data_IF_254202610406
#
_entry.id   IF_254202610406
#
_cell.length_a   1.000
_cell.length_b   1.000
_cell.length_c   1.000
_cell.angle_alpha   90.00
_cell.angle_beta   90.00
_cell.angle_gamma   90.00
#
_symmetry.space_group_name_H-M   'P 1'
#
loop_
_entity.id
_entity.type
_entity.pdbx_description
1 polymer ?
#
# COMPACT_ATOMS: atom_id res chain seq x y z
N UNK A 1 -74.74 36.83 63.09
CA UNK A 1 -73.46 36.52 62.44
C UNK A 1 -72.88 37.78 61.44
N UNK A 2 -72.05 38.68 61.56
CA UNK A 2 -71.76 39.69 61.11
C UNK A 2 -70.61 39.44 60.43
N UNK A 3 -70.86 40.28 58.67
CA UNK A 3 -70.37 39.71 57.65
C UNK A 3 -69.03 40.27 57.91
N UNK A 4 -67.50 39.22 57.63
CA UNK A 4 -66.19 39.51 57.90
C UNK A 4 -65.75 40.66 56.56
N UNK A 5 -64.95 41.92 57.09
CA UNK A 5 -64.54 42.23 55.39
C UNK A 5 -63.43 41.52 54.54
N UNK A 6 -64.09 41.52 53.15
CA UNK A 6 -62.87 40.86 52.11
C UNK A 6 -61.95 42.23 52.29
N UNK A 7 -60.64 41.53 52.59
CA UNK A 7 -59.33 42.23 52.50
C UNK A 7 -59.29 42.28 51.10
N UNK A 8 -59.26 43.22 50.18
CA UNK A 8 -58.67 43.36 48.92
C UNK A 8 -57.35 43.38 48.91
N UNK A 9 -56.68 42.41 48.78
CA UNK A 9 -55.19 42.69 47.69
C UNK A 9 -54.90 44.12 47.52
N UNK A 10 -53.87 44.70 48.18
CA UNK A 10 -53.66 45.65 47.49
C UNK A 10 -52.75 46.24 46.18
N UNK A 11 -53.44 46.63 45.08
CA UNK A 11 -52.55 46.57 43.83
C UNK A 11 -51.20 46.18 43.43
N UNK A 12 -50.44 46.48 44.71
CA UNK A 12 -48.80 46.35 45.06
C UNK A 12 -48.80 45.12 45.40
N UNK A 13 -49.07 44.64 46.45
CA UNK A 13 -49.13 42.81 46.50
C UNK A 13 -48.99 41.93 45.76
N UNK A 14 -50.70 42.26 44.93
CA UNK A 14 -50.92 41.39 43.87
C UNK A 14 -49.61 41.64 42.40
N UNK A 15 -49.64 42.77 42.31
CA UNK A 15 -48.43 42.75 41.03
C UNK A 15 -47.16 42.07 41.47
N UNK A 16 -46.24 42.22 42.82
CA UNK A 16 -45.10 41.54 43.15
C UNK A 16 -45.23 40.19 43.24
N UNK A 17 -46.48 39.60 43.50
CA UNK A 17 -46.87 38.46 43.40
C UNK A 17 -46.17 37.60 41.93
N UNK A 18 -47.14 38.19 41.06
CA UNK A 18 -47.09 37.57 39.62
C UNK A 18 -46.11 38.45 39.02
N UNK A 19 -45.71 39.27 38.84
CA UNK A 19 -44.20 39.98 38.43
C UNK A 19 -42.68 39.55 39.00
N UNK A 20 -42.61 38.43 40.10
CA UNK A 20 -41.58 37.96 40.35
C UNK A 20 -41.47 36.79 39.95
N UNK A 21 -42.80 35.78 39.83
CA UNK A 21 -42.45 34.25 39.23
C UNK A 21 -42.55 34.87 37.66
N UNK A 22 -42.91 35.50 36.97
CA UNK A 22 -43.17 35.93 36.08
C UNK A 22 -41.57 36.72 34.89
N UNK A 23 -40.88 37.17 36.27
CA UNK A 23 -39.77 37.29 36.00
C UNK A 23 -38.65 36.26 35.39
N UNK A 24 -38.74 35.67 36.83
CA UNK A 24 -38.18 34.42 36.44
C UNK A 24 -38.70 33.07 35.98
N UNK A 25 -39.57 32.96 35.55
CA UNK A 25 -39.63 32.24 33.99
C UNK A 25 -39.70 33.06 33.15
N UNK A 26 -39.63 34.27 32.95
CA UNK A 26 -39.06 34.98 31.51
C UNK A 26 -37.68 34.84 31.39
N UNK A 27 -36.68 35.02 32.75
CA UNK A 27 -35.43 35.38 32.52
C UNK A 27 -35.28 33.45 32.44
N UNK A 28 -35.39 32.31 33.05
CA UNK A 28 -35.32 31.26 32.62
C UNK A 28 -35.63 30.75 31.29
N UNK A 29 -36.69 31.31 30.13
CA UNK A 29 -36.75 31.23 29.36
C UNK A 29 -35.48 31.93 28.57
N UNK A 30 -35.36 33.27 28.78
CA UNK A 30 -33.98 33.64 28.26
C UNK A 30 -32.76 33.15 28.53
N UNK A 31 -32.58 32.46 29.16
CA UNK A 31 -31.64 31.65 29.65
C UNK A 31 -31.64 30.31 28.83
N UNK A 32 -32.41 29.96 28.69
CA UNK A 32 -32.19 28.33 27.54
C UNK A 32 -33.06 28.60 26.61
N UNK A 33 -33.35 30.29 25.97
CA UNK A 33 -33.18 30.71 24.58
C UNK A 33 -32.05 31.33 24.29
N UNK A 34 -30.87 32.27 24.89
CA UNK A 34 -29.54 32.80 24.96
C UNK A 34 -28.64 31.23 25.20
N UNK A 35 -28.97 30.06 25.23
CA UNK A 35 -28.03 29.27 25.70
C UNK A 35 -28.12 28.05 24.69
N UNK A 36 -27.81 28.40 23.38
CA UNK A 36 -27.88 27.59 21.93
C UNK A 36 -26.61 26.45 22.06
N UNK A 37 -27.04 25.20 22.53
CA UNK A 37 -26.37 24.21 22.23
C UNK A 37 -24.94 24.29 21.46
N UNK A 38 -24.06 24.47 22.54
CA UNK A 38 -22.48 23.99 21.39
C UNK A 38 -22.48 23.48 19.99
N UNK A 39 -22.34 23.79 18.99
CA UNK A 39 -22.51 23.42 17.58
C UNK A 39 -21.46 21.65 18.30
N UNK A 40 -22.33 20.50 17.27
CA UNK A 40 -21.83 19.48 17.52
C UNK A 40 -20.39 19.74 16.95
N UNK A 41 -19.34 18.96 18.06
CA UNK A 41 -18.18 18.88 17.90
C UNK A 41 -18.24 18.27 16.52
N UNK A 42 -16.94 18.81 15.67
CA UNK A 42 -17.17 18.80 13.80
C UNK A 42 -15.81 18.03 14.26
N UNK A 43 -15.87 16.85 12.90
CA UNK A 43 -15.14 15.87 12.60
C UNK A 43 -13.61 16.03 13.41
N UNK A 44 -13.14 17.08 12.93
CA UNK A 44 -11.53 17.58 13.41
C UNK A 44 -11.72 17.70 14.96
N UNK A 45 -12.66 18.07 15.56
CA UNK A 45 -12.78 18.21 16.92
C UNK A 45 -12.73 16.45 17.86
N UNK A 46 -12.94 15.84 16.49
CA UNK A 46 -13.02 14.53 17.21
C UNK A 46 -12.29 13.31 16.85
N UNK A 47 -10.81 13.99 16.23
CA UNK A 47 -10.15 13.35 15.46
C UNK A 47 -9.32 13.13 16.44
N UNK A 48 -8.84 11.63 16.03
CA UNK A 48 -7.50 11.04 17.46
C UNK A 48 -6.05 11.89 16.57
N UNK A 49 -5.14 11.52 17.57
CA UNK A 49 -3.97 11.76 17.34
C UNK A 49 -2.97 11.35 15.78
N UNK A 50 -2.42 11.93 15.36
CA UNK A 50 -1.58 11.09 14.00
C UNK A 50 -0.45 11.49 14.25
N UNK A 51 0.38 10.74 14.26
CA UNK A 51 1.84 11.06 14.06
C UNK A 51 2.53 10.23 12.62
N UNK A 52 3.18 11.01 11.63
CA UNK A 52 3.59 10.85 10.74
C UNK A 52 5.61 10.75 10.89
N UNK A 53 6.09 9.58 11.06
CA UNK A 53 7.64 9.41 10.34
C UNK A 53 7.88 8.65 9.21
N UNK A 54 8.76 9.25 8.90
CA UNK A 54 9.15 9.80 7.10
C UNK A 54 10.71 9.42 7.28
N UNK A 55 10.94 8.52 5.94
CA UNK A 55 12.92 8.19 6.06
C UNK A 55 12.72 7.80 5.05
N UNK A 56 14.74 7.34 4.63
CA UNK A 56 14.88 6.57 3.69
C UNK A 56 15.58 4.91 3.63
N UNK A 57 15.20 4.20 2.90
CA UNK A 57 15.54 2.73 3.14
C UNK A 57 15.51 2.08 1.35
N UNK A 58 15.86 1.03 1.33
CA UNK A 58 15.86 0.19 0.32
C UNK A 58 15.69 0.76 -1.23
N UNK A 59 16.28 1.62 -1.07
CA UNK A 59 16.94 2.37 -2.47
C UNK A 59 15.59 3.76 -2.64
N UNK A 60 14.58 3.73 -1.87
CA UNK A 60 13.45 4.68 -1.67
C UNK A 60 13.45 5.16 -0.45
N UNK A 61 12.84 5.98 -0.38
CA UNK A 61 11.67 6.31 0.69
C UNK A 61 10.30 5.73 1.64
N UNK A 62 10.59 6.18 2.82
CA UNK A 62 9.22 5.37 3.14
C UNK A 62 8.38 6.52 4.30
N UNK A 63 7.09 5.94 4.64
CA UNK A 63 6.38 7.24 5.18
C UNK A 63 5.43 6.29 6.04
N UNK A 64 5.17 6.74 7.79
CA UNK A 64 4.15 5.69 8.38
C UNK A 64 4.05 6.43 9.20
N UNK A 65 2.11 6.40 9.22
CA UNK A 65 1.67 7.19 9.59
C UNK A 65 0.99 6.29 11.05
N UNK A 66 0.90 6.93 11.84
CA UNK A 66 0.38 6.28 13.47
C UNK A 66 -0.78 6.99 14.12
N UNK A 67 -1.72 6.02 14.30
CA UNK A 67 -3.17 7.02 14.74
C UNK A 67 -3.47 6.72 15.98
N UNK A 68 -3.36 7.64 17.29
CA UNK A 68 -3.72 6.91 18.69
C UNK A 68 -3.47 8.03 19.52
N UNK A 69 -3.20 7.84 21.22
CA UNK A 69 -2.84 8.78 21.83
C UNK A 69 -1.48 9.20 21.04
N UNK A 70 -1.39 10.62 21.09
CA UNK A 70 -0.32 11.02 20.80
C UNK A 70 1.35 10.86 21.92
N UNK A 71 2.07 9.68 21.06
CA UNK A 71 3.28 8.83 22.28
C UNK A 71 4.47 10.38 22.01
N UNK A 72 4.71 10.52 23.70
CA UNK A 72 5.25 11.10 24.12
C UNK A 72 7.34 11.27 23.05
N UNK A 73 7.95 11.90 23.44
CA UNK A 73 9.13 11.59 23.09
C UNK A 73 10.18 10.51 22.85
N UNK A 74 10.09 9.96 24.08
CA UNK A 74 10.03 8.19 24.37
C UNK A 74 9.28 7.44 23.33
N UNK A 75 8.42 7.43 22.65
CA UNK A 75 7.23 6.52 22.54
C UNK A 75 7.56 7.16 20.60
N UNK A 76 7.98 8.07 20.34
CA UNK A 76 8.48 7.85 18.69
C UNK A 76 9.83 7.82 18.39
N UNK A 77 10.69 7.77 19.40
CA UNK A 77 11.87 6.90 19.43
C UNK A 77 11.84 5.85 19.18
N UNK A 78 10.82 4.74 19.94
CA UNK A 78 10.32 3.19 20.10
C UNK A 78 9.87 3.04 18.54
N UNK A 79 8.55 3.90 18.47
CA UNK A 79 8.02 3.67 16.88
C UNK A 79 9.41 3.87 16.12
N UNK A 80 10.21 4.69 16.00
CA UNK A 80 11.06 5.25 14.44
C UNK A 80 12.26 3.80 14.86
N UNK A 81 12.74 3.76 16.10
CA UNK A 81 13.64 2.20 16.33
C UNK A 81 12.90 1.24 15.70
N UNK A 82 11.37 0.99 15.81
CA UNK A 82 11.31 -0.57 14.69
C UNK A 82 11.08 -0.69 13.60
N UNK A 83 10.79 0.54 13.33
CA UNK A 83 10.05 0.93 11.41
C UNK A 83 11.57 0.72 11.38
N UNK A 84 12.90 0.90 11.45
CA UNK A 84 14.17 0.86 11.32
C UNK A 84 14.96 0.01 11.50
N UNK A 85 14.45 -0.79 12.40
CA UNK A 85 14.96 -2.45 12.48
C UNK A 85 14.33 -3.03 11.51
N UNK A 86 13.11 -3.45 11.32
CA UNK A 86 11.98 -4.01 10.43
C UNK A 86 12.79 -3.66 9.17
N UNK A 87 12.79 -2.34 8.51
CA UNK A 87 13.75 -1.90 7.35
C UNK A 87 14.49 -2.40 7.08
N UNK A 88 15.71 -2.09 8.14
CA UNK A 88 17.05 -2.73 7.80
C UNK A 88 17.61 -4.48 8.12
N UNK A 89 16.26 -5.23 8.81
CA UNK A 89 16.66 -6.77 8.34
C UNK A 89 15.76 -7.09 7.44
N UNK A 90 14.69 -6.17 6.70
CA UNK A 90 15.12 -7.00 5.03
C UNK A 90 16.01 -6.53 4.12
N UNK A 91 16.66 -5.40 4.54
CA UNK A 91 17.35 -5.02 3.86
C UNK A 91 18.82 -6.01 3.98
N UNK A 92 19.05 -5.83 5.06
CA UNK A 92 20.23 -7.09 5.73
C UNK A 92 20.44 -8.46 4.66
N UNK A 93 19.35 -8.45 4.62
CA UNK A 93 18.82 -10.34 4.09
C UNK A 93 18.19 -10.44 2.96
N UNK A 94 17.96 -9.18 1.70
CA UNK A 94 17.19 -9.51 0.65
C UNK A 94 17.40 -8.34 -0.24
N UNK A 95 18.71 -7.71 0.04
CA UNK A 95 19.44 -6.71 -0.72
C UNK A 95 20.29 -7.01 -1.90
N UNK A 96 20.25 -6.95 -3.26
CA UNK A 96 21.36 -7.49 -4.11
C UNK A 96 22.15 -6.00 -4.47
N UNK A 97 22.24 -5.27 -3.64
CA UNK A 97 23.15 -4.34 -4.06
C UNK A 97 24.65 -4.51 -2.25
N UNK A 98 23.88 -4.87 -1.61
CA UNK A 98 24.97 -5.39 -0.20
C UNK A 98 25.72 -6.16 -0.47
N UNK A 99 26.63 -5.80 -0.53
CA UNK A 99 27.91 -7.10 -0.49
C UNK A 99 28.11 -7.82 0.90
N UNK A 100 27.41 -7.65 1.74
CA UNK A 100 26.60 -8.47 3.10
C UNK A 100 25.93 -9.00 3.29
N UNK A 101 24.82 -8.62 2.21
CA UNK A 101 23.43 -9.26 2.42
C UNK A 101 23.52 -11.14 2.36
N UNK A 102 22.28 -11.94 2.71
CA UNK A 102 22.50 -12.69 2.91
C UNK A 102 22.10 -13.30 1.43
N UNK A 103 21.38 -12.94 1.07
CA UNK A 103 20.85 -12.82 -0.31
C UNK A 103 22.03 -12.75 -1.85
N UNK A 104 22.95 -12.12 -0.67
CA UNK A 104 24.37 -11.92 -1.87
C UNK A 104 25.24 -12.90 -1.94
N UNK A 105 25.02 -13.47 -0.47
CA UNK A 105 25.70 -15.05 -0.10
C UNK A 105 25.76 -15.99 -1.02
N UNK A 106 23.93 -16.28 -0.50
CA UNK A 106 23.32 -17.15 -1.54
C UNK A 106 23.56 -17.43 -3.14
N UNK A 107 23.43 -16.14 -3.30
CA UNK A 107 23.94 -16.23 -5.00
C UNK A 107 25.53 -16.48 -5.26
N UNK A 108 26.16 -15.57 -4.10
CA UNK A 108 27.90 -16.53 -4.43
C UNK A 108 27.89 -17.83 -4.30
N UNK A 109 26.98 -18.59 -3.32
CA UNK A 109 27.23 -19.69 -3.30
C UNK A 109 27.56 -20.68 -4.65
N UNK A 110 28.30 -21.38 -4.94
CA UNK A 110 28.41 -21.96 -5.91
C UNK A 110 28.27 -23.51 -5.87
N UNK A 111 27.83 -24.33 -4.82
CA UNK A 111 28.34 -25.69 -4.44
C UNK A 111 26.71 -26.17 -4.82
N UNK A 112 26.50 -27.52 -4.81
CA UNK A 112 25.08 -28.26 -4.65
C UNK A 112 24.82 -28.18 -3.58
N UNK A 113 25.28 -28.16 -2.54
CA UNK A 113 24.60 -28.50 -1.12
C UNK A 113 24.13 -27.15 -0.77
N UNK A 114 22.97 -27.77 0.38
CA UNK A 114 21.98 -26.77 1.01
C UNK A 114 22.45 -25.65 1.66
N UNK A 115 21.97 -24.56 1.12
CA UNK A 115 22.61 -23.35 1.54
C UNK A 115 21.54 -22.59 2.58
N UNK A 116 21.60 -22.46 4.37
CA UNK A 116 20.96 -21.84 5.47
C UNK A 116 20.21 -20.66 5.06
N UNK A 117 19.40 -20.26 5.05
CA UNK A 117 18.65 -18.87 4.76
C UNK A 117 17.81 -18.62 6.30
N UNK A 118 17.37 -16.97 6.38
CA UNK A 118 16.89 -16.99 7.95
C UNK A 118 15.54 -16.95 7.15
N UNK A 119 14.48 -17.35 8.63
CA UNK A 119 12.97 -18.06 8.28
C UNK A 119 12.44 -16.84 7.62
N UNK A 120 12.64 -15.11 7.33
CA UNK A 120 12.71 -14.14 6.81
C UNK A 120 12.52 -14.43 5.37
N UNK A 121 13.77 -14.91 4.98
CA UNK A 121 13.97 -15.13 3.91
C UNK A 121 13.43 -16.19 3.00
N UNK A 122 13.62 -17.40 3.69
CA UNK A 122 12.70 -18.51 3.22
C UNK A 122 10.88 -18.37 3.23
N UNK A 123 10.62 -16.98 4.27
CA UNK A 123 9.21 -16.90 3.74
C UNK A 123 9.17 -15.86 3.12
N UNK A 124 10.03 -15.71 2.06
CA UNK A 124 9.61 -14.78 0.80
C UNK A 124 10.05 -15.35 -0.17
N UNK A 125 11.03 -16.38 0.12
CA UNK A 125 10.96 -17.35 -1.39
C UNK A 125 9.78 -18.13 -1.74
N UNK A 126 8.74 -18.88 -0.48
CA UNK A 126 7.76 -19.54 -0.73
C UNK A 126 6.72 -18.87 -0.75
N UNK A 127 6.41 -17.33 -0.95
CA UNK A 127 5.35 -16.67 -1.52
C UNK A 127 5.58 -16.72 -3.26
N UNK A 128 7.21 -15.75 -3.40
CA UNK A 128 7.77 -15.94 -4.49
C UNK A 128 7.29 -17.20 -5.34
N UNK A 129 7.71 -18.34 -4.92
CA UNK A 129 7.28 -19.97 -5.25
C UNK A 129 5.47 -20.12 -5.55
N UNK A 130 5.00 -19.26 -4.42
CA UNK A 130 3.62 -19.43 -4.91
C UNK A 130 2.84 -18.47 -6.41
N UNK A 131 3.47 -17.47 -6.44
CA UNK A 131 3.44 -16.02 -7.42
C UNK A 131 4.05 -17.38 -8.81
N UNK A 132 4.97 -17.60 -8.69
CA UNK A 132 5.41 -18.12 -9.59
C UNK A 132 4.84 -19.12 -10.62
N UNK A 133 4.40 -20.06 -9.40
CA UNK A 133 3.51 -21.23 -9.97
C UNK A 133 2.01 -20.87 -10.49
N UNK A 134 1.36 -20.02 -9.67
CA UNK A 134 0.22 -19.49 -10.70
C UNK A 134 -0.03 -18.40 -11.59
N UNK A 135 1.27 -18.19 -11.92
CA UNK A 135 1.40 -17.24 -12.94
C UNK A 135 1.98 -17.70 -14.09
N UNK A 136 2.60 -19.48 -13.98
CA UNK A 136 2.84 -19.89 -15.03
C UNK A 136 4.29 -19.58 -15.28
N UNK A 137 5.15 -19.22 -14.55
CA UNK A 137 5.96 -18.16 -14.09
C UNK A 137 6.62 -16.94 -15.26
N UNK A 138 5.92 -16.13 -14.92
CA UNK A 138 5.69 -15.26 -15.71
C UNK A 138 6.49 -14.04 -14.02
N UNK A 139 6.10 -14.31 -12.94
CA UNK A 139 6.84 -13.91 -11.89
C UNK A 139 8.04 -14.79 -11.42
N UNK A 140 8.88 -14.42 -11.96
CA UNK A 140 10.13 -15.17 -11.40
C UNK A 140 11.43 -14.13 -10.85
N UNK A 141 11.73 -15.02 -9.65
CA UNK A 141 12.44 -14.37 -8.58
C UNK A 141 14.02 -14.45 -9.53
N UNK A 142 14.40 -15.13 -10.28
CA UNK A 142 15.88 -15.32 -11.01
C UNK A 142 16.17 -15.11 -12.38
N UNK A 143 15.30 -13.62 -12.66
CA UNK A 143 15.13 -13.23 -13.97
C UNK A 143 15.97 -12.05 -14.33
N UNK A 144 17.21 -11.84 -12.96
CA UNK A 144 18.27 -10.86 -13.47
C UNK A 144 18.94 -10.97 -14.44
N UNK A 145 19.64 -12.38 -14.70
CA UNK A 145 20.63 -12.17 -15.70
C UNK A 145 19.76 -11.95 -16.56
N UNK A 146 18.84 -11.92 -16.98
CA UNK A 146 17.91 -11.26 -18.62
C UNK A 146 17.61 -10.05 -17.97
N UNK A 147 17.37 -9.47 -16.76
CA UNK A 147 17.37 -7.56 -16.69
C UNK A 147 18.75 -7.49 -16.81
N UNK A 148 19.55 -7.65 -16.79
CA UNK A 148 21.13 -7.07 -16.43
C UNK A 148 21.50 -6.91 -18.36
N UNK A 149 20.96 -8.24 -19.24
CA UNK A 149 21.34 -8.69 -20.39
C UNK A 149 20.46 -7.49 -21.39
N UNK A 150 19.06 -7.10 -20.62
CA UNK A 150 18.10 -5.86 -21.40
C UNK A 150 18.91 -4.21 -20.77
N UNK A 151 20.36 -4.20 -19.89
CA UNK A 151 20.51 -3.05 -19.59
C UNK A 151 19.94 -2.21 -18.40
N UNK A 152 19.58 -3.16 -18.00
CA UNK A 152 18.68 -2.52 -16.50
C UNK A 152 19.22 -3.32 -15.36
N UNK A 153 19.16 -2.64 -14.00
CA UNK A 153 19.46 -2.91 -13.26
C UNK A 153 21.13 -2.72 -13.07
N UNK A 154 21.68 -1.38 -13.98
CA UNK A 154 22.92 -0.80 -13.88
C UNK A 154 23.90 -1.02 -14.90
N UNK A 155 23.38 -1.79 -15.87
CA UNK A 155 24.09 -1.97 -16.90
C UNK A 155 23.91 -0.78 -18.10
N UNK A 156 25.04 -0.66 -19.00
CA UNK A 156 24.96 0.04 -19.88
C UNK A 156 24.69 -0.60 -21.43
N UNK A 157 23.78 -0.37 -21.99
CA UNK A 157 23.08 -1.06 -23.33
C UNK A 157 23.38 -0.39 -24.57
N UNK A 158 24.32 -0.93 -25.56
CA UNK A 158 24.24 -0.44 -26.77
C UNK A 158 23.39 -0.87 -27.32
N UNK A 159 22.97 -2.64 -27.70
CA UNK A 159 22.31 -3.39 -28.35
C UNK A 159 21.63 -3.99 -27.45
N UNK A 160 20.77 -4.86 -28.14
CA UNK A 160 19.74 -5.54 -27.88
C UNK A 160 20.41 -6.66 -27.57
N UNK A 161 20.41 -7.73 -26.91
CA UNK A 161 20.54 -9.24 -26.52
C UNK A 161 21.07 -10.34 -27.26
N UNK A 162 21.56 -10.78 -28.32
CA UNK A 162 21.40 -11.92 -28.99
C UNK A 162 20.28 -13.22 -28.87
N UNK A 163 20.09 -13.82 -30.11
CA UNK A 163 19.37 -14.85 -29.43
C UNK A 163 20.33 -15.88 -28.87
N UNK A 164 21.17 -15.67 -29.10
CA UNK A 164 22.06 -17.06 -28.60
C UNK A 164 22.19 -16.63 -27.47
N UNK A 165 22.62 -15.22 -26.95
CA UNK A 165 22.98 -14.98 -25.72
C UNK A 165 21.44 -15.09 -24.13
N UNK A 166 20.74 -14.70 -25.16
CA UNK A 166 18.99 -14.80 -24.63
C UNK A 166 18.97 -16.37 -24.25
N UNK A 167 18.89 -17.29 -25.22
CA UNK A 167 18.97 -18.94 -24.89
C UNK A 167 20.07 -19.57 -24.04
N UNK A 168 21.03 -18.69 -23.69
CA UNK A 168 22.28 -19.17 -22.77
C UNK A 168 21.76 -18.56 -21.36
N UNK A 169 21.28 -17.29 -21.02
CA UNK A 169 20.29 -16.99 -20.09
C UNK A 169 19.34 -17.45 -19.31
N UNK A 170 18.51 -17.94 -20.35
CA UNK A 170 17.14 -18.53 -20.32
C UNK A 170 17.29 -19.79 -19.61
N UNK A 171 18.88 -20.52 -19.68
CA UNK A 171 19.21 -22.11 -18.96
C UNK A 171 19.36 -21.57 -17.74
N UNK A 172 19.33 -20.44 -17.12
CA UNK A 172 20.06 -19.99 -15.75
C UNK A 172 18.77 -19.51 -15.06
N UNK A 173 17.34 -19.07 -15.99
CA UNK A 173 16.60 -18.63 -15.18
C UNK A 173 15.81 -19.76 -15.31
N UNK A 174 14.54 -19.40 -13.83
CA UNK A 174 13.64 -20.48 -13.42
C UNK A 174 13.78 -20.90 -11.75
N UNK A 175 12.63 -20.53 -11.47
CA UNK A 175 12.59 -20.98 -9.66
C UNK A 175 12.37 -22.10 -9.66
N UNK A 176 12.20 -23.15 -10.80
CA UNK A 176 12.52 -24.49 -10.34
C UNK A 176 14.11 -24.75 -10.34
N UNK A 177 14.36 -24.30 -10.41
CA UNK A 177 16.22 -24.27 -10.07
C UNK A 177 16.51 -23.89 -8.42
N UNK A 178 15.65 -23.76 -7.95
CA UNK A 178 15.40 -23.45 -6.71
C UNK A 178 14.77 -24.67 -5.56
N UNK A 179 15.47 -25.24 -4.74
CA UNK A 179 14.44 -26.18 -3.66
C UNK A 179 14.52 -25.93 -2.55
N UNK A 180 13.43 -25.23 -1.83
CA UNK A 180 13.14 -24.96 -0.31
C UNK A 180 12.69 -25.82 0.05
N UNK A 181 13.61 -26.06 1.29
CA UNK A 181 13.23 -26.92 2.48
C UNK A 181 13.03 -25.83 3.19
N UNK A 182 11.51 -25.65 3.72
CA UNK A 182 11.13 -25.13 4.60
C UNK A 182 11.09 -25.63 5.82
N UNK A 183 11.16 -27.31 5.81
CA UNK A 183 11.49 -27.58 7.51
C UNK A 183 13.01 -27.34 7.77
N UNK A 184 13.91 -26.77 7.48
CA UNK A 184 15.43 -27.10 7.76
C UNK A 184 16.01 -25.54 7.77
N UNK A 185 14.93 -24.95 6.84
CA UNK A 185 15.61 -23.23 6.35
C UNK A 185 16.48 -22.99 5.64
N UNK A 186 16.21 -24.13 4.52
CA UNK A 186 17.62 -24.25 3.54
C UNK A 186 16.90 -23.81 2.06
N UNK A 187 17.87 -23.47 1.12
CA UNK A 187 17.56 -23.55 -0.34
C UNK A 187 18.50 -24.12 -1.18
N UNK A 188 18.36 -25.03 -2.11
CA UNK A 188 19.49 -25.61 -2.64
C UNK A 188 19.21 -25.42 -3.79
N UNK A 189 20.60 -24.61 -4.64
CA UNK A 189 20.68 -24.53 -6.35
C UNK A 189 20.82 -25.99 -7.05
N UNK A 190 19.52 -25.95 -7.56
CA UNK A 190 20.19 -27.12 -8.61
C UNK A 190 20.84 -26.90 -9.89
N UNK A 191 21.33 -25.39 -9.64
CA UNK A 191 22.53 -25.07 -10.71
C UNK A 191 23.40 -23.86 -10.23
N UNK A 192 24.48 -23.93 -10.16
CA UNK A 192 25.77 -22.46 -9.73
C UNK A 192 25.21 -21.81 -9.82
N UNK A 193 24.80 -21.07 -10.97
CA UNK A 193 25.04 -20.03 -11.72
C UNK A 193 24.16 -19.36 -11.82
N UNK A 194 22.43 -20.30 -11.34
CA UNK A 194 21.43 -19.16 -10.62
C UNK A 194 21.26 -18.21 -9.75
N UNK A 195 21.02 -16.83 -10.09
CA UNK A 195 21.32 -15.97 -9.13
C UNK A 195 19.71 -15.40 -8.35
N UNK A 196 19.23 -15.31 -7.70
CA UNK A 196 18.23 -14.69 -6.86
C UNK A 196 18.45 -13.25 -6.68
N UNK A 197 17.04 -12.63 -7.00
CA UNK A 197 16.63 -10.68 -7.14
C UNK A 197 15.33 -11.09 -6.62
N UNK A 198 14.89 -10.50 -5.47
CA UNK A 198 13.95 -9.96 -4.51
C UNK A 198 12.92 -8.91 -4.71
N UNK A 199 13.75 -8.00 -5.56
CA UNK A 199 13.59 -6.94 -5.58
C UNK A 199 11.60 -6.68 -5.87
N UNK A 200 11.01 -7.42 -6.98
CA UNK A 200 9.82 -7.37 -7.18
C UNK A 200 8.97 -7.82 -5.97
N UNK A 201 8.85 -8.08 -4.75
CA UNK A 201 7.99 -8.59 -3.53
C UNK A 201 9.23 -8.36 -1.99
N UNK A 202 10.68 -7.59 -1.80
CA UNK A 202 11.06 -7.29 -0.76
C UNK A 202 10.41 -6.17 -0.27
N UNK A 203 10.16 -5.13 -1.15
CA UNK A 203 9.14 -3.95 -0.83
C UNK A 203 8.14 -4.30 -0.16
N UNK A 204 7.16 -4.83 -0.42
CA UNK A 204 5.80 -5.16 0.12
C UNK A 204 5.66 -5.98 1.09
N UNK A 205 6.74 -6.69 1.19
CA UNK A 205 7.73 -7.53 2.77
C UNK A 205 7.84 -6.70 3.82
N UNK A 206 8.74 -5.94 3.50
CA UNK A 206 9.41 -4.58 4.18
C UNK A 206 7.98 -3.79 5.26
N UNK A 207 6.96 -3.62 4.34
CA UNK A 207 5.51 -2.69 4.53
C UNK A 207 4.98 -4.12 5.42
N UNK A 208 4.64 -5.12 5.07
CA UNK A 208 3.85 -6.11 6.01
C UNK A 208 4.98 -6.49 7.46
N UNK A 209 5.95 -6.01 7.51
CA UNK A 209 7.40 -6.42 8.78
C UNK A 209 6.90 -4.71 9.59
N UNK A 210 6.94 -3.89 8.88
CA UNK A 210 7.01 -2.56 9.75
C UNK A 210 5.32 -2.54 10.36
N UNK A 211 4.52 -2.92 9.63
CA UNK A 211 2.73 -3.30 10.23
C UNK A 211 3.02 -4.46 11.19
N UNK A 212 3.51 -5.12 11.42
CA UNK A 212 3.84 -5.98 12.30
C UNK A 212 4.41 -5.80 13.48
N UNK A 213 5.77 -5.03 13.56
CA UNK A 213 6.68 -4.00 14.75
C UNK A 213 5.53 -3.25 15.21
N UNK A 214 4.75 -2.35 14.13
CA UNK A 214 3.66 -1.40 14.68
C UNK A 214 2.65 -2.07 16.04
N UNK A 215 1.77 -3.32 15.19
CA UNK A 215 1.45 -3.82 15.97
C UNK A 215 1.49 -4.29 17.10
N UNK A 216 2.61 -4.90 17.12
CA UNK A 216 3.15 -5.60 18.80
C UNK A 216 3.92 -4.33 19.56
N UNK A 217 3.97 -3.35 19.07
CA UNK A 217 4.16 -1.79 20.30
C UNK A 217 2.61 -1.50 20.82
N UNK A 218 1.73 -2.20 20.74
CA UNK A 218 -0.03 -2.09 20.71
C UNK A 218 -0.58 -1.48 19.98
N UNK A 219 0.34 -0.08 18.37
CA UNK A 219 -0.10 0.12 17.39
C UNK A 219 -1.11 -0.11 16.27
N UNK A 220 -2.42 -0.13 16.75
CA UNK A 220 -3.36 -1.20 15.48
C UNK A 220 -3.48 -0.44 14.29
N UNK A 221 -3.78 1.09 14.48
CA UNK A 221 -4.07 1.78 13.55
C UNK A 221 -3.18 2.73 13.05
N UNK A 222 -3.26 2.10 11.47
CA UNK A 222 -1.75 2.77 10.79
C UNK A 222 -1.51 2.80 9.36
N UNK A 223 -1.02 3.43 9.03
CA UNK A 223 -0.83 3.56 7.35
C UNK A 223 1.10 3.19 6.91
N UNK A 224 1.46 2.38 6.47
CA UNK A 224 3.15 2.26 6.22
C UNK A 224 3.01 2.26 4.90
N UNK A 225 4.03 3.11 4.01
CA UNK A 225 3.92 3.08 2.97
C UNK A 225 6.03 3.14 2.60
N UNK A 226 6.27 1.85 1.73
CA UNK A 226 7.40 1.90 1.50
C UNK A 226 7.87 1.96 -0.17
N UNK A 227 8.28 3.32 -0.63
CA UNK A 227 8.23 2.80 -2.32
C UNK A 227 7.45 2.89 -3.03
N UNK A 228 5.77 3.37 -2.72
CA UNK A 228 4.43 2.76 -3.65
C UNK A 228 4.13 1.95 -3.35
N UNK A 229 4.59 0.78 -2.29
CA UNK A 229 4.03 -0.13 -1.19
C UNK A 229 3.25 -0.05 -0.26
N UNK A 230 2.32 -0.09 0.25
CA UNK A 230 1.42 0.48 1.37
C UNK A 230 0.22 -0.92 2.08
N UNK A 231 0.58 -0.79 3.06
CA UNK A 231 -0.46 -1.16 3.96
C UNK A 231 -1.08 -0.32 5.03
N UNK A 232 -2.34 -0.84 5.27
CA UNK A 232 -3.08 0.34 5.89
C UNK A 232 -3.86 -1.42 7.13
N UNK A 233 -3.59 -0.67 8.38
CA UNK A 233 -4.64 -1.58 9.49
C UNK A 233 -5.20 -0.09 10.17
N UNK A 234 -6.37 -1.28 11.13
CA UNK A 234 -7.36 -0.30 11.43
C UNK A 234 -7.73 0.91 10.57
N UNK A 235 -7.96 2.04 11.39
CA UNK A 235 -8.78 3.35 10.96
C UNK A 235 -7.94 4.22 10.90
N UNK A 236 -8.14 5.18 10.12
CA UNK A 236 -7.08 6.94 10.25
C UNK A 236 -7.80 7.44 11.38
N UNK A 237 -7.26 8.74 11.36
CA UNK A 237 -7.51 9.33 12.56
C UNK A 237 -9.14 10.08 12.79
N UNK A 238 -9.69 9.99 11.72
CA UNK A 238 -11.37 9.87 11.88
C UNK A 238 -12.11 8.94 12.04
N UNK A 239 -11.65 7.70 12.19
CA UNK A 239 -12.20 6.37 12.58
C UNK A 239 -12.86 6.18 11.27
N UNK A 240 -12.28 6.20 9.93
CA UNK A 240 -12.77 6.12 9.02
C UNK A 240 -11.62 5.06 8.47
N UNK A 241 -12.07 4.21 7.14
CA UNK A 241 -11.30 3.55 6.47
C UNK A 241 -9.91 4.64 5.61
N UNK A 242 -8.83 3.82 5.93
CA UNK A 242 -7.60 4.92 5.18
C UNK A 242 -7.76 4.66 3.36
N UNK A 243 -8.37 6.54 2.83
CA UNK A 243 -8.39 6.73 1.63
C UNK A 243 -6.97 6.83 1.00
N UNK A 244 -6.76 6.08 -0.70
CA UNK A 244 -5.96 6.34 -1.01
C UNK A 244 -6.17 6.33 -2.56
N UNK A 245 -5.83 7.45 -3.27
CA UNK A 245 -5.45 7.62 -4.35
C UNK A 245 -4.51 6.86 -5.02
N UNK A 246 -5.04 6.14 -6.13
CA UNK A 246 -4.61 5.59 -7.73
C UNK A 246 -4.15 6.50 -8.46
N UNK A 247 -2.71 6.70 -8.94
CA UNK A 247 -3.14 7.94 -9.84
C UNK A 247 -2.81 7.49 -10.97
N UNK A 248 -3.23 8.62 -12.55
CA UNK A 248 -3.27 8.44 -14.48
C UNK A 248 -1.57 7.85 -13.99
N UNK A 249 -0.73 7.23 -14.60
CA UNK A 249 0.41 7.34 -14.97
C UNK A 249 0.44 8.57 -15.80
N UNK A 250 0.32 9.62 -15.73
CA UNK A 250 0.60 10.49 -17.00
C UNK A 250 1.94 11.70 -16.57
N UNK A 251 2.81 11.61 -17.14
CA UNK A 251 3.84 12.67 -17.04
C UNK A 251 3.70 14.09 -17.15
N UNK A 252 2.34 14.28 -17.24
CA UNK A 252 1.92 16.00 -17.22
C UNK A 252 1.33 16.34 -16.18
N UNK A 253 0.38 15.45 -15.79
CA UNK A 253 -0.38 15.98 -14.70
C UNK A 253 -0.31 14.72 -13.48
N UNK A 254 -0.73 15.62 -12.13
CA UNK A 254 -1.12 14.09 -11.42
C UNK A 254 -2.45 14.22 -11.31
N UNK A 255 -3.32 13.32 -12.22
CA UNK A 255 -4.67 13.01 -11.93
C UNK A 255 -5.52 11.75 -11.23
N UNK A 256 -5.87 11.84 -9.84
CA UNK A 256 -6.24 10.80 -9.56
C UNK A 256 -7.34 9.96 -10.03
N UNK A 257 -7.22 8.65 -10.49
CA UNK A 257 -7.70 8.27 -11.30
C UNK A 257 -8.86 6.89 -10.82
N UNK A 258 -8.29 6.54 -9.07
CA UNK A 258 -9.51 5.86 -8.85
C UNK A 258 -9.02 5.99 -6.61
N UNK A 259 -9.75 6.57 -5.90
CA UNK A 259 -9.81 6.44 -4.57
C UNK A 259 -9.82 5.77 -3.84
N UNK A 260 -9.24 4.70 -3.18
CA UNK A 260 -9.54 3.09 -2.74
C UNK A 260 -9.74 3.24 -1.28
N UNK A 261 -10.31 2.29 -0.42
CA UNK A 261 -10.38 2.25 0.84
C UNK A 261 -9.95 1.00 1.54
N UNK A 262 -8.88 1.61 2.72
CA UNK A 262 -7.80 0.26 2.98
C UNK A 262 -8.29 0.03 4.02
N UNK A 263 -8.39 -0.89 5.03
CA UNK A 263 -8.83 -1.14 6.13
C UNK A 263 -8.26 -2.43 6.08
N UNK A 264 -7.18 -3.63 7.01
CA UNK A 264 -6.23 -4.19 7.38
C UNK A 264 -5.90 -4.94 5.75
N UNK A 265 -5.73 -4.32 4.62
CA UNK A 265 -5.55 -4.50 3.36
C UNK A 265 -4.63 -3.82 3.11
N UNK A 266 -3.46 -4.22 2.16
CA UNK A 266 -2.54 -3.94 1.47
C UNK A 266 -2.76 -3.45 0.10
N UNK A 267 -2.04 -2.58 -0.65
CA UNK A 267 -2.43 -2.24 -2.15
C UNK A 267 -0.41 -2.00 -2.83
N UNK A 268 -0.27 -2.72 -3.88
CA UNK A 268 1.09 -2.53 -4.53
C UNK A 268 0.67 -1.93 -6.15
N UNK A 269 1.56 -1.39 -6.34
CA UNK A 269 1.29 -0.70 -7.93
C UNK A 269 2.83 -1.30 -8.81
N UNK A 270 2.74 -1.95 -9.62
CA UNK A 270 3.73 -2.03 -10.67
C UNK A 270 3.36 -1.26 -12.04
N UNK A 271 4.48 -0.62 -12.75
CA UNK A 271 4.24 0.02 -13.95
C UNK A 271 5.55 0.26 -14.75
N UNK A 272 5.52 0.57 -15.52
CA UNK A 272 6.19 0.82 -16.71
C UNK A 272 6.46 2.42 -16.36
N UNK A 273 6.03 3.59 -16.09
CA UNK A 273 5.74 4.69 -16.08
C UNK A 273 7.33 5.38 -15.45
N UNK A 274 7.95 5.11 -14.51
CA UNK A 274 9.03 5.68 -14.03
C UNK A 274 10.63 5.05 -14.45
N UNK A 275 10.20 4.12 -15.19
CA UNK A 275 11.90 3.12 -15.86
C UNK A 275 11.25 2.45 -17.00
N UNK A 276 11.65 3.15 -18.55
CA UNK A 276 11.49 2.94 -19.61
C UNK A 276 12.71 3.83 -20.44
N UNK A 277 13.02 2.58 -21.71
CA UNK A 277 13.89 3.37 -22.54
C UNK A 277 12.72 3.41 -23.92
N UNK A 278 12.96 4.37 -24.87
CA UNK A 278 12.64 4.58 -26.38
C UNK A 278 13.74 4.52 -27.04
N UNK A 279 13.78 3.00 -28.25
CA UNK A 279 14.58 3.06 -29.23
C UNK A 279 14.03 3.13 -30.03
N UNK A 280 14.47 3.43 -31.41
CA UNK A 280 14.17 3.48 -32.63
C UNK A 280 12.01 3.27 -32.86
N UNK A 281 11.36 4.86 -31.89
CA UNK A 281 10.36 4.69 -31.83
C UNK A 281 9.66 4.00 -30.95
N UNK A 282 10.19 2.49 -30.16
CA UNK A 282 9.69 1.64 -29.51
C UNK A 282 9.68 1.80 -27.98
N UNK A 283 8.84 2.28 -27.16
CA UNK A 283 9.64 2.04 -25.74
C UNK A 283 9.46 1.03 -25.31
N UNK A 284 10.39 0.56 -24.55
CA UNK A 284 11.02 -0.90 -23.98
C UNK A 284 11.21 -0.43 -22.88
N UNK A 285 9.94 -1.57 -22.02
CA UNK A 285 9.70 -1.77 -20.69
C UNK A 285 11.10 -2.38 -19.95
N UNK A 286 11.24 -2.04 -18.18
CA UNK A 286 12.31 -2.77 -17.92
C UNK A 286 11.45 -4.03 -17.27
N UNK A 287 10.40 -4.22 -17.82
CA UNK A 287 9.85 -5.85 -17.74
C UNK A 287 10.16 -6.59 -18.67
N UNK A 288 10.60 -7.80 -17.64
CA UNK A 288 11.12 -8.94 -18.76
C UNK A 288 10.48 -9.97 -18.71
N UNK A 289 9.82 -10.86 -19.86
CA UNK A 289 9.22 -12.21 -19.37
C UNK A 289 10.57 -13.00 -19.33
N UNK A 290 10.67 -13.55 -17.94
CA UNK A 290 11.21 -15.15 -17.80
C UNK A 290 11.11 -16.39 -18.50
N UNK A 291 10.08 -16.44 -19.41
CA UNK A 291 9.62 -17.20 -19.85
C UNK A 291 10.43 -17.69 -22.12
N UNK A 292 10.25 -16.30 -21.86
CA UNK A 292 10.75 -15.83 -23.60
C UNK A 292 11.92 -15.12 -23.57
N UNK A 293 12.61 -14.65 -22.20
CA UNK A 293 13.76 -13.68 -22.17
C UNK A 293 13.95 -12.18 -23.01
N UNK A 294 12.33 -12.20 -23.63
CA UNK A 294 12.40 -10.69 -23.89
C UNK A 294 11.59 -9.75 -23.14
N UNK A 295 12.30 -8.65 -23.78
CA UNK A 295 11.76 -7.54 -22.83
C UNK A 295 10.39 -7.10 -23.71
N UNK A 296 9.16 -6.96 -22.85
CA UNK A 296 7.63 -6.63 -22.75
C UNK A 296 7.77 -5.46 -23.58
N UNK A 297 6.82 -5.72 -25.04
CA UNK A 297 6.17 -4.58 -25.46
C UNK A 297 4.46 -5.13 -25.11
N UNK A 298 3.83 -4.38 -24.31
CA UNK A 298 2.57 -4.45 -24.24
C UNK A 298 1.53 -2.86 -23.78
N UNK A 299 0.53 -3.29 -23.83
CA UNK A 299 -0.50 -1.84 -23.96
C UNK A 299 -0.69 -1.41 -22.03
N UNK A 300 -0.18 -2.57 -21.16
CA UNK A 300 -0.07 -2.29 -19.80
C UNK A 300 0.72 -1.29 -19.58
N UNK A 301 -0.23 0.03 -18.58
CA UNK A 301 0.69 1.01 -18.26
C UNK A 301 1.06 0.64 -16.64
N UNK A 302 0.13 0.28 -15.68
CA UNK A 302 0.10 -0.28 -14.26
C UNK A 302 -0.83 -1.46 -14.37
N UNK A 303 -0.71 -1.95 -13.21
CA UNK A 303 -1.22 -3.28 -12.33
C UNK A 303 -1.27 -2.79 -10.83
N UNK A 304 -2.71 -2.56 -9.95
CA UNK A 304 -2.54 -2.05 -9.33
C UNK A 304 -3.15 -3.33 -8.60
N UNK A 305 -2.74 -3.85 -7.11
CA UNK A 305 -3.36 -5.15 -6.85
C UNK A 305 -3.56 -4.83 -5.07
N UNK A 306 -4.85 -5.16 -4.37
CA UNK A 306 -4.86 -5.00 -3.35
C UNK A 306 -5.33 -6.37 -2.70
N UNK A 307 -4.52 -6.49 -1.75
CA UNK A 307 -4.23 -7.90 -0.88
C UNK A 307 -3.96 -8.04 0.74
N UNK A 308 -4.24 -8.94 1.53
CA UNK A 308 -4.26 -9.05 2.53
C UNK A 308 -2.51 -9.29 3.52
N UNK A 309 -1.69 -8.99 2.68
CA UNK A 309 -0.35 -9.49 2.58
C UNK A 309 0.72 -8.55 1.74
N UNK A 310 1.28 -7.23 1.42
CA UNK A 310 1.75 -6.37 0.49
C UNK A 310 2.43 -7.24 -0.15
N UNK A 311 3.62 -8.35 0.16
CA UNK A 311 4.67 -8.36 -0.22
C UNK A 311 3.56 -9.97 -1.93
N UNK A 312 2.48 -10.20 -1.05
CA UNK A 312 1.69 -10.86 -2.66
C UNK A 312 1.51 -9.63 -3.04
N UNK A 313 0.74 -8.69 -2.99
CA UNK A 313 0.48 -7.67 -3.78
C UNK A 313 1.36 -7.34 -4.70
N UNK A 314 2.71 -6.77 -3.79
CA UNK A 314 3.67 -6.49 -4.96
C UNK A 314 4.24 -7.59 -6.01
N UNK A 315 4.39 -8.61 -5.58
CA UNK A 315 4.79 -10.06 -6.77
C UNK A 315 3.46 -10.34 -7.62
N UNK A 316 2.01 -10.19 -7.47
CA UNK A 316 1.21 -10.20 -8.26
C UNK A 316 1.24 -9.10 -9.10
N UNK A 317 1.14 -8.17 -8.82
CA UNK A 317 1.71 -6.90 -9.76
C UNK A 317 2.62 -6.48 -10.82
N UNK A 318 3.83 -7.25 -9.93
CA UNK A 318 4.70 -7.68 -11.00
C UNK A 318 4.05 -9.11 -12.33
N UNK A 319 3.87 -9.69 -11.93
CA UNK A 319 3.80 -10.98 -12.39
C UNK A 319 2.67 -10.34 -13.65
N UNK A 320 1.36 -9.85 -13.38
CA UNK A 320 0.31 -8.98 -14.20
C UNK A 320 1.32 -8.09 -14.89
N UNK A 321 1.80 -7.34 -14.98
CA UNK A 321 2.74 -6.23 -15.46
C UNK A 321 3.39 -7.66 -16.51
N UNK A 322 4.15 -8.42 -16.33
CA UNK A 322 4.88 -9.72 -17.16
C UNK A 322 3.54 -10.68 -17.85
N UNK A 323 2.37 -10.83 -17.76
CA UNK A 323 1.49 -10.69 -18.48
C UNK A 323 0.67 -10.49 -19.78
N UNK A 324 0.60 -8.90 -19.05
CA UNK A 324 0.05 -8.32 -19.66
C UNK A 324 -1.69 -8.17 -19.89
N UNK A 325 -2.25 -7.38 -20.21
CA UNK A 325 -3.95 -6.88 -19.20
C UNK A 325 -4.75 -8.05 -19.66
N UNK A 326 -4.64 -9.45 -20.74
CA UNK A 326 -5.72 -9.99 -21.09
C UNK A 326 -5.15 -11.08 -20.07
N UNK A 327 -4.44 -11.55 -20.23
CA UNK A 327 -3.80 -12.90 -19.42
C UNK A 327 -3.76 -12.80 -18.01
N UNK A 328 -3.63 -11.45 -17.71
CA UNK A 328 -3.31 -11.22 -16.14
C UNK A 328 -5.15 -10.63 -15.58
N UNK A 329 -5.70 -10.54 -16.37
CA UNK A 329 -7.06 -10.15 -15.78
C UNK A 329 -7.52 -11.78 -15.80
N UNK A 330 -7.26 -12.75 -16.23
CA UNK A 330 -8.08 -13.79 -16.46
C UNK A 330 -7.10 -14.72 -15.28
N UNK A 331 -5.83 -14.75 -15.23
CA UNK A 331 -5.36 -14.94 -13.79
C UNK A 331 -6.01 -14.49 -12.52
N UNK A 332 -6.29 -13.43 -12.98
CA UNK A 332 -7.00 -12.42 -11.61
C UNK A 332 -7.94 -12.87 -11.05
N UNK A 333 -8.94 -12.95 -11.83
CA UNK A 333 -10.58 -13.71 -12.25
C UNK A 333 -10.18 -14.97 -11.64
N UNK A 334 -9.57 -15.61 -11.63
CA UNK A 334 -9.44 -16.95 -11.70
C UNK A 334 -9.21 -17.52 -10.74
N UNK A 335 -8.06 -16.45 -10.00
CA UNK A 335 -7.58 -16.64 -8.12
C UNK A 335 -8.43 -15.39 -7.54
N UNK A 336 -9.48 -15.10 -7.44
CA UNK A 336 -10.28 -13.89 -7.37
C UNK A 336 -9.44 -12.99 -6.50
N UNK A 337 -8.43 -12.35 -7.30
CA UNK A 337 -7.22 -11.39 -6.84
C UNK A 337 -8.19 -9.53 -7.14
N UNK A 338 -8.17 -9.18 -6.62
CA UNK A 338 -8.43 -7.51 -6.67
C UNK A 338 -7.38 -6.97 -7.03
N UNK A 339 -7.41 -6.72 -8.38
CA UNK A 339 -6.64 -5.94 -9.51
C UNK A 339 -7.71 -4.96 -10.10
N UNK A 340 -6.76 -3.84 -10.58
CA UNK A 340 -6.87 -2.76 -11.24
C UNK A 340 -5.67 -2.59 -12.51
N UNK A 341 -6.30 -2.68 -13.58
CA UNK A 341 -4.85 -2.39 -14.55
C UNK A 341 -5.90 -1.24 -15.79
N UNK A 342 -4.40 -0.39 -15.62
CA UNK A 342 -4.64 0.67 -16.60
C UNK A 342 -3.93 0.44 -17.92
N UNK A 343 -4.41 0.50 -19.36
CA UNK A 343 -4.25 -0.12 -20.39
C UNK A 343 -4.40 1.18 -21.38
N UNK A 344 -3.02 1.47 -22.05
CA UNK A 344 -2.60 2.32 -22.91
C UNK A 344 -3.59 2.35 -24.26
N UNK A 345 -4.60 2.84 -24.57
CA UNK A 345 -5.37 3.27 -25.53
C UNK A 345 -4.49 4.18 -27.00
N UNK A 346 -4.47 3.65 -28.02
CA UNK A 346 -4.35 3.97 -29.44
C UNK A 346 -3.78 5.83 -29.64
N UNK A 347 -4.93 6.86 -28.95
CA UNK A 347 -5.23 7.79 -28.99
C UNK A 347 -4.40 8.37 -27.54
N UNK A 348 -3.76 7.77 -27.24
CA UNK A 348 -3.12 8.29 -25.73
C UNK A 348 -4.11 8.07 -24.54
N UNK A 349 -5.04 7.68 -24.91
CA UNK A 349 -5.81 7.93 -22.94
C UNK A 349 -5.50 6.05 -22.87
N UNK A 350 -6.15 6.62 -21.44
CA UNK A 350 -6.94 4.84 -20.91
C UNK A 350 -7.50 4.48 -20.64
N UNK A 351 -7.35 3.47 -20.88
CA UNK A 351 -8.98 1.94 -20.55
C UNK A 351 -8.64 1.43 -18.76
N UNK A 352 -9.56 1.41 -18.03
CA UNK A 352 -9.60 1.17 -17.22
C UNK A 352 -10.28 -0.33 -16.91
N UNK A 353 -9.55 -1.13 -16.17
CA UNK A 353 -9.86 -2.84 -16.16
C UNK A 353 -9.97 -3.38 -14.48
N UNK A 354 -11.10 -3.36 -14.13
CA UNK A 354 -10.73 -3.98 -13.07
C UNK A 354 -11.24 -5.31 -12.92
N UNK A 355 -10.68 -6.09 -11.68
CA UNK A 355 -12.15 -7.34 -11.43
C UNK A 355 -13.25 -6.94 -10.71
N UNK A 356 -14.04 -8.68 -10.92
CA UNK A 356 -15.02 -8.27 -9.52
C UNK A 356 -14.55 -7.94 -8.04
N UNK A 357 -13.57 -8.67 -7.94
CA UNK A 357 -12.78 -8.72 -6.68
C UNK A 357 -12.31 -7.19 -5.93
N UNK A 358 -11.91 -6.20 -7.11
CA UNK A 358 -11.53 -5.19 -6.95
C UNK A 358 -12.61 -4.21 -7.04
N UNK A 359 -13.96 -4.39 -7.56
CA UNK A 359 -15.18 -3.84 -7.30
C UNK A 359 -15.65 -3.56 -6.07
N UNK A 360 -15.86 -4.86 -5.35
CA UNK A 360 -16.57 -5.05 -4.24
C UNK A 360 -15.99 -4.74 -3.41
N UNK A 361 -14.43 -4.20 -3.71
CA UNK A 361 -13.58 -3.31 -2.64
C UNK A 361 -13.95 -1.53 -3.11
N UNK A 362 -14.31 -0.90 -4.19
CA UNK A 362 -14.59 -0.09 -4.40
C UNK A 362 -15.82 0.10 -3.83
N UNK A 363 -17.09 -0.95 -4.26
CA UNK A 363 -18.66 -0.29 -3.61
C UNK A 363 -18.54 0.13 -2.03
N UNK A 364 -17.92 -1.01 -1.32
CA UNK A 364 -17.85 -0.96 -0.02
C UNK A 364 -16.98 0.62 0.29
N UNK A 365 -16.36 0.91 -0.63
CA UNK A 365 -15.71 2.60 -0.24
C UNK A 365 -17.24 3.56 -0.51
N UNK A 366 -17.72 3.24 -1.40
CA UNK A 366 -18.55 4.52 -2.17
C UNK A 366 -19.94 4.56 -0.76
N UNK A 367 -20.07 3.30 -0.50
CA UNK A 367 -20.88 3.19 0.49
C UNK A 367 -20.75 3.91 1.94
N UNK A 368 -19.76 4.50 2.17
CA UNK A 368 -19.33 5.32 3.22
C UNK A 368 -19.01 6.97 3.30
N UNK A 369 -20.34 7.50 3.92
CA UNK A 369 -20.21 8.81 2.81
C UNK A 369 -19.23 9.93 3.50
N UNK A 370 -18.51 9.94 2.64
CA UNK A 370 -17.26 11.04 2.55
C UNK A 370 -17.67 12.39 3.26
N UNK A 371 -16.73 12.97 3.80
CA UNK A 371 -17.05 14.52 4.37
C UNK A 371 -18.12 15.25 3.17
N UNK A 372 -18.85 16.22 3.36
CA UNK A 372 -19.53 17.12 2.49
C UNK A 372 -18.05 17.72 1.37
N UNK A 373 -18.19 17.64 0.24
CA UNK A 373 -17.41 18.40 -0.83
C UNK A 373 -17.86 19.76 -0.13
N UNK A 374 -16.17 20.54 0.14
CA UNK A 374 -16.40 22.02 0.22
C UNK A 374 -16.78 22.37 -1.20
N UNK A 375 -17.87 22.89 -1.32
CA UNK A 375 -18.50 24.30 -1.94
C UNK A 375 -17.58 24.82 -2.99
N UNK A 376 -18.01 24.74 -4.18
CA UNK A 376 -17.10 25.35 -4.84
C UNK A 376 -17.05 26.58 -4.67
N UNK A 377 -15.55 27.58 -4.75
CA UNK A 377 -15.41 29.03 -4.48
C UNK A 377 -15.86 29.56 -5.36
N UNK A 378 -17.23 30.33 -5.56
CA UNK A 378 -17.91 31.20 -6.13
C UNK A 378 -16.73 32.39 -6.54
N UNK A 379 -16.26 32.38 -7.98
CA UNK A 379 -15.43 32.94 -8.54
C UNK A 379 -16.13 33.59 -9.70
#
# INVERSE_FOLDING_TARGET
MRPRPFIGLSNSQLARRIVAPALFVGALFIAVFTHEPPPPPTLEDLALDEVTLSGAALGTTWSVRVVGPAPNETGQQELAAAITAALESVDEKMSTWREDSELTALNQHTSSDPFPVAPSTMAVLMRAETVWQQSDGAFDVTVYPLVRAWGFGGATLTEPPSETELASLLKRVGQSHLILDQLHGQVTKTRPDVTVDLSAIAKGYAVDRISVALADLGYTNHMAEVGGEIRASGWNRFKQPWRLAIERPDTMARAVEVVVQLRNLAMATSGDYRNFREQDGRRWSHTIDPRTGEALLHTLASATVLHPECAFADAYATAFMVLGPDAAMTMAKRLDIAALFLVRLDDGGFEHRSTPAFERHQANARAVPGPPDALPSSG
#
